data_IF_155765252022
#
_entry.id   IF_155765252022
#
_cell.length_a   1.000
_cell.length_b   1.000
_cell.length_c   1.000
_cell.angle_alpha   90.00
_cell.angle_beta   90.00
_cell.angle_gamma   90.00
#
_symmetry.space_group_name_H-M   'P 1'
#
loop_
_entity.id
_entity.type
_entity.pdbx_description
1 polymer ?
#
# COMPACT_ATOMS: atom_id res chain seq x y z
N UNK A 1 51.35 -4.93 56.94
CA UNK A 1 52.79 -5.30 57.59
C UNK A 1 52.21 -6.57 57.70
N UNK A 2 53.28 -7.83 57.67
CA UNK A 2 54.32 -7.62 56.76
C UNK A 2 54.34 -8.77 55.45
N UNK A 3 54.42 -8.84 54.00
CA UNK A 3 55.38 -8.37 53.27
C UNK A 3 56.51 -9.29 52.96
N UNK A 4 56.48 -10.88 52.54
CA UNK A 4 57.58 -11.00 51.70
C UNK A 4 56.97 -11.48 50.11
N UNK A 5 57.67 -11.95 48.94
CA UNK A 5 58.85 -11.60 48.35
C UNK A 5 59.47 -12.38 47.73
N UNK A 6 59.52 -11.61 46.41
CA UNK A 6 60.24 -11.91 45.19
C UNK A 6 59.97 -13.37 44.32
N UNK A 7 60.34 -13.39 43.12
CA UNK A 7 60.89 -13.07 41.80
C UNK A 7 61.73 -13.83 41.35
N UNK A 8 61.23 -13.21 39.24
CA UNK A 8 62.34 -14.06 38.68
C UNK A 8 61.55 -14.36 37.66
N UNK A 9 62.51 -14.57 36.10
CA UNK A 9 62.71 -13.90 35.17
C UNK A 9 63.11 -14.62 34.33
N UNK A 10 63.10 -14.11 32.93
CA UNK A 10 62.71 -14.94 31.43
C UNK A 10 62.17 -14.63 31.20
N UNK A 11 62.14 -13.97 29.91
CA UNK A 11 63.16 -13.17 28.80
C UNK A 11 63.51 -14.29 27.75
N UNK A 12 62.89 -14.09 26.49
CA UNK A 12 63.61 -14.74 25.00
C UNK A 12 62.82 -13.59 24.09
N UNK A 13 63.37 -13.15 23.07
CA UNK A 13 63.12 -12.18 22.01
C UNK A 13 63.90 -12.51 20.36
N UNK A 14 62.58 -11.76 19.57
CA UNK A 14 62.72 -12.51 18.55
C UNK A 14 61.87 -12.67 17.80
N UNK A 15 61.49 -11.10 17.03
CA UNK A 15 61.91 -10.86 15.43
C UNK A 15 61.43 -11.54 14.23
N UNK A 16 60.30 -11.61 13.62
CA UNK A 16 60.66 -11.17 12.57
C UNK A 16 59.16 -10.47 11.60
N UNK A 17 59.40 -9.86 10.80
CA UNK A 17 58.54 -8.88 10.26
C UNK A 17 57.81 -9.01 8.91
N UNK A 18 56.81 -8.77 8.49
CA UNK A 18 55.95 -9.49 7.26
C UNK A 18 54.93 -8.40 6.70
N UNK A 19 55.00 -7.91 5.87
CA UNK A 19 54.04 -6.83 5.50
C UNK A 19 53.61 -6.98 4.02
N UNK A 20 52.27 -7.62 4.26
CA UNK A 20 51.00 -7.31 3.64
C UNK A 20 50.02 -8.39 3.24
N UNK A 21 49.03 -8.21 3.62
CA UNK A 21 47.83 -7.78 2.96
C UNK A 21 46.98 -6.69 3.53
N UNK A 22 46.87 -5.96 2.20
CA UNK A 22 45.70 -4.49 2.03
C UNK A 22 44.21 -4.80 2.36
N UNK A 23 43.87 -5.73 3.29
CA UNK A 23 42.89 -6.25 3.06
C UNK A 23 41.30 -5.28 3.36
N UNK A 24 40.87 -4.20 2.08
CA UNK A 24 40.46 -3.37 1.99
C UNK A 24 39.05 -4.06 2.01
N UNK A 25 38.35 -3.87 3.54
CA UNK A 25 36.99 -4.06 3.77
C UNK A 25 36.31 -3.32 3.74
N UNK A 26 35.24 -3.47 2.40
CA UNK A 26 34.65 -2.21 1.49
C UNK A 26 33.70 -1.83 2.80
N UNK A 27 33.27 -1.22 2.85
CA UNK A 27 32.32 -0.16 3.59
C UNK A 27 31.41 0.05 2.22
N UNK A 28 30.65 -0.82 2.07
CA UNK A 28 29.22 -1.01 1.52
C UNK A 28 28.13 -1.18 2.17
N UNK A 29 28.14 -1.27 3.50
CA UNK A 29 27.00 -1.64 4.01
C UNK A 29 26.00 -0.42 3.77
N UNK A 30 25.24 -0.53 2.93
CA UNK A 30 23.72 0.23 2.37
C UNK A 30 22.63 0.38 3.76
N UNK A 31 21.99 1.51 3.98
CA UNK A 31 21.03 1.87 5.24
C UNK A 31 20.48 0.59 6.12
N UNK A 32 21.20 -0.46 6.67
CA UNK A 32 21.12 -1.41 7.51
C UNK A 32 19.51 -0.79 7.98
N UNK A 33 18.52 -2.15 8.28
CA UNK A 33 17.40 -2.28 8.76
C UNK A 33 17.71 -2.23 10.15
N UNK A 34 17.28 -1.30 11.06
CA UNK A 34 17.55 -1.74 12.55
C UNK A 34 17.06 -3.08 12.95
N UNK A 35 17.58 -3.59 14.12
CA UNK A 35 17.17 -4.86 14.64
C UNK A 35 15.78 -5.10 15.00
N UNK A 36 15.97 -3.74 16.00
CA UNK A 36 14.08 -3.72 16.69
C UNK A 36 12.84 -3.85 15.32
N UNK A 37 13.25 -2.93 14.32
CA UNK A 37 12.32 -3.08 12.57
C UNK A 37 12.34 -4.48 12.58
N UNK A 38 13.51 -5.42 12.20
CA UNK A 38 13.46 -6.47 11.54
C UNK A 38 12.69 -7.57 12.62
N UNK A 39 12.38 -7.46 14.34
CA UNK A 39 11.69 -8.15 15.23
C UNK A 39 10.45 -7.77 14.98
N UNK A 40 10.03 -6.66 15.06
CA UNK A 40 8.76 -6.09 14.96
C UNK A 40 8.36 -6.65 13.43
N UNK A 41 8.56 -6.91 12.55
CA UNK A 41 8.37 -7.43 11.29
C UNK A 41 7.93 -8.93 11.17
N UNK A 42 9.18 -9.57 12.12
CA UNK A 42 9.17 -10.92 12.30
C UNK A 42 7.73 -11.14 13.37
N UNK A 43 7.52 -10.45 14.11
CA UNK A 43 6.19 -10.77 15.32
C UNK A 43 4.99 -9.88 14.81
N UNK A 44 4.75 -9.78 13.68
CA UNK A 44 3.73 -8.99 12.68
C UNK A 44 3.83 -10.15 12.36
N UNK A 45 4.83 -10.67 10.98
CA UNK A 45 4.40 -11.50 10.38
C UNK A 45 3.68 -13.19 10.95
N UNK A 46 3.69 -13.49 12.46
CA UNK A 46 3.82 -14.21 13.33
C UNK A 46 2.69 -14.19 13.77
N UNK A 47 2.09 -12.64 14.09
CA UNK A 47 0.11 -12.49 13.88
C UNK A 47 -0.14 -12.50 12.83
N UNK A 48 0.22 -12.31 11.58
CA UNK A 48 -0.89 -12.38 10.54
C UNK A 48 -0.93 -13.93 10.06
N UNK A 49 -0.30 -14.53 10.14
CA UNK A 49 -0.41 -16.18 9.67
C UNK A 49 -1.44 -16.96 10.70
N UNK A 50 -1.31 -16.60 12.20
CA UNK A 50 -2.54 -16.83 12.91
C UNK A 50 -3.91 -16.69 12.51
N UNK A 51 -3.92 -15.29 11.33
CA UNK A 51 -5.07 -15.00 11.18
C UNK A 51 -5.49 -15.62 9.87
N UNK A 52 -4.62 -16.35 9.63
CA UNK A 52 -4.80 -16.73 8.06
C UNK A 52 -4.91 -16.31 6.94
N UNK A 53 -5.13 -14.86 7.28
CA UNK A 53 -4.98 -13.95 5.86
C UNK A 53 -4.42 -13.88 5.15
N UNK A 54 -4.41 -13.91 3.41
CA UNK A 54 -3.42 -13.52 2.60
C UNK A 54 -3.06 -11.94 2.77
N UNK A 55 -2.18 -11.78 2.12
CA UNK A 55 -1.80 -10.19 2.08
C UNK A 55 -2.84 -9.45 0.99
N UNK A 56 -3.62 -10.10 0.53
CA UNK A 56 -4.67 -9.45 -0.27
C UNK A 56 -5.84 -9.15 0.60
N UNK A 57 -6.03 -10.07 1.40
CA UNK A 57 -7.35 -10.22 2.84
C UNK A 57 -7.10 -9.84 3.12
N UNK A 58 -5.63 -9.31 3.65
CA UNK A 58 -5.41 -8.24 4.54
C UNK A 58 -5.40 -6.54 4.22
N UNK A 59 -5.12 -6.79 3.52
CA UNK A 59 -5.51 -5.65 2.79
C UNK A 59 -6.72 -4.82 2.19
N UNK A 60 -7.75 -6.07 2.25
CA UNK A 60 -9.12 -5.54 2.33
C UNK A 60 -10.03 -5.63 3.55
N UNK A 61 -9.52 -6.35 4.32
CA UNK A 61 -10.04 -5.74 5.98
C UNK A 61 -9.49 -4.43 6.29
N UNK A 62 -7.98 -3.78 6.02
CA UNK A 62 -7.62 -2.76 6.62
C UNK A 62 -7.64 -1.64 5.55
N UNK A 63 -7.39 -0.28 6.25
CA UNK A 63 -7.23 0.64 5.03
C UNK A 63 -5.76 0.97 4.80
N UNK A 64 -4.55 -0.34 4.46
CA UNK A 64 -3.54 -0.42 3.99
C UNK A 64 -3.80 -1.05 2.88
N UNK A 65 -2.82 -0.63 1.47
CA UNK A 65 -3.07 -1.87 0.46
C UNK A 65 -1.45 -2.50 0.72
N UNK A 66 -2.36 -4.04 0.16
CA UNK A 66 -0.86 -5.23 -0.25
C UNK A 66 0.48 -4.80 -0.18
N UNK A 67 0.83 -3.60 -0.92
CA UNK A 67 2.11 -3.46 -1.48
C UNK A 67 2.86 -2.84 -0.15
N UNK A 68 1.52 -2.03 0.82
CA UNK A 68 1.65 -1.58 2.04
C UNK A 68 2.27 -2.17 3.37
N UNK A 69 1.54 -3.31 3.00
CA UNK A 69 1.51 -4.29 3.98
C UNK A 69 3.01 -5.05 3.75
N UNK A 70 2.97 -5.77 2.82
CA UNK A 70 4.13 -6.56 1.93
C UNK A 70 5.39 -5.44 2.91
N UNK A 71 5.89 -3.94 2.68
CA UNK A 71 6.67 -3.46 3.02
C UNK A 71 6.81 -3.69 4.63
N UNK A 72 5.81 -3.29 5.34
CA UNK A 72 5.79 -3.19 6.61
C UNK A 72 6.33 -4.84 7.59
N UNK A 73 5.57 -5.97 6.90
CA UNK A 73 6.16 -7.16 7.09
C UNK A 73 7.21 -7.82 6.42
N UNK A 74 7.92 -7.29 5.66
CA UNK A 74 9.58 -7.13 5.17
C UNK A 74 10.18 -6.06 6.29
N UNK A 75 10.04 -5.45 6.97
CA UNK A 75 10.88 -4.58 7.48
C UNK A 75 11.47 -3.24 6.62
N UNK A 76 10.96 -2.89 5.25
CA UNK A 76 11.53 -1.87 4.38
C UNK A 76 10.62 -0.88 4.60
N UNK A 77 10.00 -0.96 5.58
CA UNK A 77 8.87 0.57 6.11
C UNK A 77 8.73 0.27 7.80
N UNK A 78 9.09 1.17 8.42
CA UNK A 78 8.23 1.17 9.83
C UNK A 78 6.37 0.85 9.96
N UNK A 79 5.36 0.16 10.28
CA UNK A 79 4.53 0.27 9.93
C UNK A 79 3.95 1.62 10.86
N UNK A 80 2.69 2.39 10.59
CA UNK A 80 1.77 3.01 11.38
C UNK A 80 1.39 2.32 12.28
N UNK A 81 1.33 2.67 14.08
CA UNK A 81 0.88 2.06 15.13
C UNK A 81 -0.89 1.94 15.26
N UNK A 82 -1.77 2.13 14.21
CA UNK A 82 -2.92 2.21 13.66
C UNK A 82 -2.85 0.76 12.74
N UNK A 83 -1.85 0.35 12.26
CA UNK A 83 -1.63 -0.89 11.46
C UNK A 83 -1.28 -1.64 12.33
N UNK A 84 -0.21 -1.46 13.49
CA UNK A 84 -0.42 -2.73 14.04
C UNK A 84 -1.46 -3.07 15.01
N UNK A 85 -2.03 -2.17 15.14
CA UNK A 85 -3.30 -2.35 15.84
C UNK A 85 -4.77 -2.95 15.50
N UNK A 86 -4.65 -2.69 13.94
CA UNK A 86 -5.67 -3.26 13.08
C UNK A 86 -4.90 -5.16 13.05
N UNK A 87 -4.29 -5.24 13.23
CA UNK A 87 -3.57 -6.09 13.09
C UNK A 87 -3.74 -7.44 13.79
N UNK A 88 -3.30 -6.91 15.42
CA UNK A 88 -3.63 -7.73 16.09
C UNK A 88 -5.03 -7.64 16.43
N UNK A 89 -6.27 -6.96 16.80
CA UNK A 89 -7.38 -6.54 16.03
C UNK A 89 -7.69 -7.88 15.36
N UNK A 90 -7.70 -7.87 14.25
CA UNK A 90 -7.77 -8.93 13.12
C UNK A 90 -7.32 -10.49 14.18
N UNK A 91 -6.57 -10.62 14.84
CA UNK A 91 -5.89 -12.22 15.34
C UNK A 91 -6.48 -12.35 16.90
N UNK A 92 -7.32 -11.01 17.83
CA UNK A 92 -7.90 -11.39 18.99
C UNK A 92 -6.76 -10.78 20.05
N UNK A 93 -5.76 -10.38 19.20
CA UNK A 93 -5.04 -10.32 20.17
C UNK A 93 -4.92 -8.91 21.12
N UNK A 94 -4.20 -8.76 22.28
CA UNK A 94 -3.91 -7.66 23.18
C UNK A 94 -2.74 -6.82 22.24
N UNK A 95 -3.43 -5.24 22.04
CA UNK A 95 -2.10 -4.63 21.31
C UNK A 95 -0.74 -4.72 22.38
N UNK A 96 -1.24 -4.43 23.37
CA UNK A 96 -0.28 -3.85 24.32
C UNK A 96 1.40 -4.33 24.46
N UNK A 97 1.62 -6.09 24.00
CA UNK A 97 2.88 -6.22 23.66
C UNK A 97 3.27 -5.65 22.17
N UNK A 98 2.51 -5.73 21.38
CA UNK A 98 3.24 -5.32 20.17
C UNK A 98 3.31 -3.64 19.91
N UNK A 99 2.62 -2.61 20.90
CA UNK A 99 2.54 -1.75 20.98
C UNK A 99 3.96 -1.48 21.65
N UNK A 100 4.27 -2.14 22.37
CA UNK A 100 5.43 -1.50 23.44
C UNK A 100 6.94 -2.20 22.21
N UNK A 101 6.70 -3.50 21.37
CA UNK A 101 7.75 -3.69 20.36
C UNK A 101 7.62 -2.52 19.47
N UNK A 102 6.14 -2.01 19.09
CA UNK A 102 6.46 -0.79 18.08
C UNK A 102 7.48 0.59 18.44
N UNK A 103 7.23 0.88 19.67
CA UNK A 103 7.66 1.99 20.14
C UNK A 103 9.93 1.86 20.39
N UNK A 104 9.64 0.69 20.35
CA UNK A 104 11.03 0.27 20.23
C UNK A 104 12.39 0.41 18.83
N UNK A 105 11.00 0.03 18.01
CA UNK A 105 11.70 0.07 16.47
C UNK A 105 10.74 1.63 15.79
N UNK A 106 10.23 2.47 16.12
CA UNK A 106 10.33 3.59 16.09
C UNK A 106 11.44 4.63 16.85
N UNK A 107 11.65 3.75 17.73
CA UNK A 107 12.86 5.31 18.57
C UNK A 107 14.14 4.48 17.77
N UNK A 108 14.35 3.24 17.02
CA UNK A 108 15.48 3.35 16.35
C UNK A 108 15.09 3.56 14.77
N UNK A 109 14.31 3.21 14.12
CA UNK A 109 13.93 3.96 12.85
C UNK A 109 14.12 5.51 12.99
N UNK A 110 14.17 6.21 13.80
CA UNK A 110 13.81 8.09 14.38
C UNK A 110 15.39 7.78 14.68
N UNK A 111 16.42 7.15 15.21
CA UNK A 111 18.04 6.89 15.07
C UNK A 111 18.44 7.06 13.45
N UNK A 112 17.65 6.37 12.90
CA UNK A 112 18.66 6.22 11.62
C UNK A 112 18.09 7.25 10.67
N UNK A 113 17.18 8.31 10.76
CA UNK A 113 16.70 9.22 10.30
C UNK A 113 17.89 10.31 10.80
N UNK A 114 18.18 10.24 12.12
CA UNK A 114 19.02 11.20 12.91
C UNK A 114 20.26 11.16 12.01
N UNK A 115 21.04 9.88 11.59
CA UNK A 115 22.34 9.37 11.20
C UNK A 115 22.34 9.90 9.43
N UNK A 116 21.19 9.67 9.00
CA UNK A 116 21.25 9.85 7.36
C UNK A 116 20.61 11.16 7.50
N UNK A 117 20.80 12.15 7.83
CA UNK A 117 20.95 13.38 7.71
C UNK A 117 22.42 14.38 7.86
N UNK A 118 23.23 13.74 8.33
CA UNK A 118 24.54 14.06 8.88
C UNK A 118 25.81 14.33 7.22
N UNK A 119 25.11 14.46 6.50
CA UNK A 119 25.94 14.79 5.47
C UNK A 119 25.83 15.76 4.23
N UNK A 120 25.31 16.95 4.82
CA UNK A 120 25.76 18.27 3.95
C UNK A 120 25.96 19.59 4.91
N UNK A 121 27.06 20.07 4.45
CA UNK A 121 28.04 21.08 4.22
C UNK A 121 27.51 22.10 4.38
N UNK A 122 27.85 23.13 5.70
CA UNK A 122 27.07 24.53 5.41
C UNK A 122 27.92 25.55 4.62
N UNK A 123 27.35 26.63 4.14
CA UNK A 123 28.16 27.38 3.57
C UNK A 123 26.65 28.71 3.65
N UNK A 124 27.31 29.95 3.59
CA UNK A 124 25.79 30.84 3.69
C UNK A 124 26.05 32.04 1.86
N UNK A 125 24.82 32.52 1.50
CA UNK A 125 25.37 33.49 0.82
C UNK A 125 23.44 34.21 0.64
N UNK A 126 23.85 35.57 0.46
CA UNK A 126 22.70 36.43 0.77
C UNK A 126 22.67 37.04 -0.58
N UNK A 127 21.25 38.21 -1.10
CA UNK A 127 19.93 38.16 -1.56
C UNK A 127 20.54 39.01 -2.83
N UNK A 128 19.44 38.87 -4.40
CA UNK A 128 18.95 39.40 -5.18
C UNK A 128 18.34 39.04 -6.02
N UNK A 129 17.32 39.32 -6.91
CA UNK A 129 16.29 40.80 -6.46
C UNK A 129 15.29 40.89 -7.77
N UNK A 130 14.41 41.71 -7.82
CA UNK A 130 13.75 42.49 -9.25
C UNK A 130 12.76 41.73 -9.99
N UNK A 131 11.61 42.21 -9.98
CA UNK A 131 10.42 42.04 -11.19
C UNK A 131 10.05 40.70 -11.23
N UNK A 132 8.49 40.69 -12.32
CA UNK A 132 8.16 42.01 -12.87
C UNK A 132 5.99 42.71 -12.39
N UNK A 133 6.31 43.44 -11.92
CA UNK A 133 4.83 44.06 -12.39
C UNK A 133 3.98 43.65 -13.54
N UNK A 134 2.85 42.99 -13.46
CA UNK A 134 1.99 43.44 -14.38
C UNK A 134 0.26 43.99 -13.79
N UNK A 135 -0.28 44.95 -14.41
CA UNK A 135 -1.68 44.82 -13.69
C UNK A 135 -2.58 44.83 -15.25
N UNK A 136 -4.25 44.03 -14.64
CA UNK A 136 -5.55 44.96 -15.34
C UNK A 136 -6.20 43.85 -15.22
N UNK A 137 -7.50 44.75 -15.21
CA UNK A 137 -9.11 44.49 -14.91
C UNK A 137 -9.04 42.63 -15.72
N UNK A 138 -10.11 42.04 -15.04
CA UNK A 138 -11.42 42.62 -14.83
C UNK A 138 -12.15 42.10 -16.33
N UNK A 139 -13.30 41.62 -16.55
CA UNK A 139 -14.56 41.81 -16.80
C UNK A 139 -15.37 40.40 -16.36
N UNK A 140 -16.61 40.74 -16.27
CA UNK A 140 -17.38 39.86 -15.85
C UNK A 140 -19.22 40.57 -16.20
N UNK A 141 -19.82 39.95 -17.43
CA UNK A 141 -21.42 39.47 -16.10
C UNK A 141 -21.31 37.73 -16.38
N UNK A 142 -22.16 37.46 -15.80
CA UNK A 142 -23.33 37.62 -14.79
C UNK A 142 -24.37 37.12 -15.62
N UNK A 143 -24.74 35.10 -15.86
CA UNK A 143 -25.67 35.09 -15.05
C UNK A 143 -26.94 35.03 -15.94
N UNK A 144 -27.75 34.40 -16.48
CA UNK A 144 -29.32 33.79 -16.26
C UNK A 144 -29.16 32.08 -16.44
N UNK A 145 -29.67 31.81 -15.64
CA UNK A 145 -30.63 30.56 -15.61
C UNK A 145 -31.98 29.92 -16.19
N UNK A 146 -31.80 27.90 -16.71
CA UNK A 146 -32.80 27.91 -17.51
C UNK A 146 -32.87 26.30 -16.63
N UNK A 147 -34.22 25.79 -16.28
CA UNK A 147 -34.19 24.62 -16.39
C UNK A 147 -35.72 24.83 -16.08
N UNK A 148 -36.81 23.36 -16.06
CA UNK A 148 -37.46 22.70 -15.60
C UNK A 148 -37.89 21.56 -15.74
N UNK A 149 -37.98 20.54 -14.68
CA UNK A 149 -38.00 19.03 -14.60
C UNK A 149 -39.39 18.27 -15.81
N UNK A 150 -39.23 17.29 -15.85
CA UNK A 150 -40.01 16.47 -14.96
C UNK A 150 -39.77 14.64 -15.95
N UNK A 151 -39.58 14.00 -14.89
CA UNK A 151 -40.13 12.76 -14.03
C UNK A 151 -40.95 12.21 -15.54
N UNK A 152 -40.49 10.43 -15.70
CA UNK A 152 -41.47 9.23 -14.88
C UNK A 152 -40.39 7.90 -14.85
N UNK A 153 -40.77 6.90 -14.14
CA UNK A 153 -40.27 5.49 -14.59
C UNK A 153 -41.31 4.83 -14.05
N UNK A 154 -41.46 3.44 -14.45
CA UNK A 154 -41.09 1.73 -14.81
C UNK A 154 -42.03 1.05 -15.63
N UNK A 155 -41.52 0.38 -16.52
CA UNK A 155 -42.03 -0.82 -16.38
C UNK A 155 -40.99 -1.98 -17.31
N UNK A 156 -40.82 -3.34 -17.28
CA UNK A 156 -41.08 -4.73 -17.60
C UNK A 156 -41.63 -5.89 -17.85
N UNK A 157 -41.32 -6.34 -18.34
CA UNK A 157 -41.65 -7.27 -19.89
C UNK A 157 -42.58 -8.28 -20.36
N UNK A 158 -42.95 -9.50 -21.03
CA UNK A 158 -42.99 -10.28 -21.16
C UNK A 158 -42.34 -10.96 -22.47
N UNK A 159 -41.81 -12.46 -22.51
CA UNK A 159 -41.81 -13.52 -23.27
C UNK A 159 -41.85 -13.70 -24.98
N UNK A 160 -41.25 -13.82 -25.79
CA UNK A 160 -40.66 -14.92 -26.09
C UNK A 160 -41.42 -15.61 -27.28
N UNK A 161 -41.60 -16.62 -28.37
CA UNK A 161 -41.50 -17.81 -28.78
C UNK A 161 -40.70 -18.64 -30.03
N UNK A 162 -40.98 -20.23 -29.63
CA UNK A 162 -40.44 -21.02 -30.89
C UNK A 162 -40.40 -20.56 -31.76
N UNK A 163 -40.30 -21.58 -33.22
CA UNK A 163 -40.67 -22.72 -34.14
C UNK A 163 -39.46 -23.11 -34.80
N UNK A 164 -39.61 -24.58 -35.45
CA UNK A 164 -38.72 -25.07 -36.45
C UNK A 164 -39.61 -25.54 -37.85
N UNK A 165 -38.89 -26.14 -38.50
CA UNK A 165 -39.29 -26.85 -39.63
C UNK A 165 -37.98 -27.30 -40.40
N UNK A 166 -38.45 -28.84 -40.48
CA UNK A 166 -38.74 -30.34 -41.30
C UNK A 166 -38.84 -30.19 -43.10
N UNK A 167 -38.27 -30.62 -43.85
CA UNK A 167 -38.65 -32.16 -43.74
C UNK A 167 -37.62 -32.92 -44.72
N UNK A 168 -37.51 -34.12 -45.18
CA UNK A 168 -38.66 -35.36 -45.24
C UNK A 168 -37.59 -36.41 -45.27
N UNK A 169 -38.03 -37.92 -45.80
CA UNK A 169 -37.81 -38.97 -46.49
C UNK A 169 -38.64 -39.56 -47.13
N UNK A 170 -39.03 -40.59 -47.45
CA UNK A 170 -38.37 -42.59 -47.31
C UNK A 170 -37.12 -42.56 -48.35
N UNK A 171 -37.05 -44.16 -48.75
CA UNK A 171 -37.52 -45.45 -48.86
C UNK A 171 -36.26 -46.36 -48.84
N UNK A 172 -36.89 -47.43 -48.72
CA UNK A 172 -37.58 -48.80 -47.65
C UNK A 172 -37.64 -49.98 -48.52
N UNK A 173 -37.31 -50.99 -47.24
CA UNK A 173 -38.40 -52.38 -47.40
C UNK A 173 -36.73 -53.47 -48.32
N UNK A 174 -36.41 -54.40 -47.99
CA UNK A 174 -36.60 -55.85 -46.96
C UNK A 174 -35.18 -56.24 -46.83
N UNK A 175 -34.99 -57.29 -46.20
CA UNK A 175 -35.99 -58.23 -45.38
C UNK A 175 -35.28 -59.40 -44.61
N UNK A 176 -35.43 -60.58 -43.74
CA UNK A 176 -35.05 -61.50 -43.10
C UNK A 176 -35.36 -63.00 -43.47
N UNK A 177 -35.24 -63.90 -42.62
CA UNK A 177 -34.63 -63.87 -41.04
C UNK A 177 -32.87 -64.97 -41.45
N UNK A 178 -32.67 -65.70 -40.54
CA UNK A 178 -32.80 -66.63 -39.67
C UNK A 178 -31.59 -67.23 -38.80
N UNK A 179 -32.40 -68.25 -37.53
CA UNK A 179 -31.18 -68.52 -36.48
C UNK A 179 -30.07 -69.72 -37.11
N UNK A 180 -29.05 -70.66 -36.27
CA UNK A 180 -28.98 -70.10 -34.59
C UNK A 180 -27.67 -70.16 -34.30
N UNK A 181 -27.51 -70.09 -33.10
CA UNK A 181 -26.56 -70.80 -31.65
C UNK A 181 -24.86 -70.76 -31.94
N UNK A 182 -24.32 -70.18 -31.03
CA UNK A 182 -23.10 -70.63 -30.49
C UNK A 182 -22.68 -70.21 -29.65
N UNK A 183 -21.58 -71.05 -29.01
CA UNK A 183 -21.23 -70.72 -27.20
C UNK A 183 -20.29 -69.37 -27.19
N UNK A 184 -20.52 -68.89 -26.12
CA UNK A 184 -18.98 -68.29 -25.47
C UNK A 184 -17.94 -69.35 -24.78
N UNK A 185 -16.92 -68.53 -24.52
CA UNK A 185 -15.86 -68.61 -23.68
C UNK A 185 -15.65 -67.41 -23.35
N UNK A 186 -15.11 -67.37 -21.71
CA UNK A 186 -14.13 -66.02 -21.62
C UNK A 186 -12.72 -66.13 -21.24
N UNK A 187 -11.93 -64.93 -22.00
CA UNK A 187 -10.76 -64.34 -21.10
C UNK A 187 -10.10 -63.36 -22.07
N UNK A 188 -10.56 -62.36 -22.09
CA UNK A 188 -9.62 -60.98 -22.72
C UNK A 188 -9.54 -59.87 -21.89
N UNK A 189 -9.35 -60.17 -20.00
CA UNK A 189 -9.04 -58.86 -19.46
C UNK A 189 -8.08 -58.31 -19.31
N UNK A 190 -6.83 -58.56 -19.85
CA UNK A 190 -5.83 -58.36 -19.33
C UNK A 190 -4.86 -57.38 -20.13
N UNK A 191 -5.23 -57.11 -21.37
CA UNK A 191 -4.89 -56.21 -22.51
C UNK A 191 -4.98 -54.66 -22.22
N UNK A 192 -6.75 -54.60 -21.60
CA UNK A 192 -7.09 -52.86 -21.29
C UNK A 192 -6.32 -52.38 -20.56
N UNK A 193 -5.66 -52.83 -19.34
CA UNK A 193 -5.05 -52.19 -18.25
C UNK A 193 -3.57 -51.35 -18.61
N UNK A 194 -3.11 -52.06 -19.36
CA UNK A 194 -1.72 -51.77 -19.90
C UNK A 194 -1.65 -50.37 -20.40
N UNK A 195 -2.83 -49.89 -21.35
CA UNK A 195 -2.73 -48.82 -22.21
C UNK A 195 -3.54 -47.83 -21.40
N UNK A 196 -4.06 -48.08 -20.24
CA UNK A 196 -4.48 -46.81 -19.32
C UNK A 196 -3.30 -46.82 -18.67
N UNK A 197 -2.28 -47.29 -17.98
CA UNK A 197 -0.97 -47.13 -16.79
C UNK A 197 -0.30 -46.34 -18.18
N UNK A 198 -0.08 -47.07 -19.22
CA UNK A 198 1.27 -46.16 -20.69
C UNK A 198 0.38 -44.37 -20.43
N UNK A 199 -0.66 -44.67 -20.81
CA UNK A 199 -1.19 -42.90 -20.85
C UNK A 199 -1.13 -41.99 -19.67
N UNK A 200 -1.30 -42.82 -18.39
CA UNK A 200 -0.88 -41.81 -17.25
C UNK A 200 0.32 -41.42 -17.18
N UNK A 201 1.43 -42.39 -16.98
CA UNK A 201 3.11 -42.07 -17.49
C UNK A 201 3.49 -40.95 -18.33
N UNK A 202 2.74 -41.28 -19.79
CA UNK A 202 2.77 -40.14 -20.68
C UNK A 202 2.57 -38.45 -20.27
N UNK A 203 1.31 -38.23 -20.00
CA UNK A 203 0.88 -37.59 -19.20
C UNK A 203 1.13 -37.13 -17.81
N UNK A 204 1.96 -38.15 -16.87
CA UNK A 204 2.75 -37.21 -16.13
C UNK A 204 4.44 -36.84 -16.29
N UNK A 205 4.61 -37.31 -17.32
CA UNK A 205 6.38 -36.84 -18.00
C UNK A 205 5.73 -35.61 -18.61
N UNK A 206 5.27 -35.47 -19.35
CA UNK A 206 4.38 -34.05 -20.38
C UNK A 206 4.18 -32.99 -19.01
N UNK A 207 3.38 -33.52 -17.80
CA UNK A 207 3.55 -32.16 -16.74
C UNK A 207 4.48 -32.07 -16.03
N UNK A 208 5.69 -33.21 -15.96
CA UNK A 208 7.31 -32.84 -15.29
C UNK A 208 8.00 -31.97 -15.81
N UNK A 209 7.91 -32.44 -17.48
CA UNK A 209 8.84 -31.45 -18.39
C UNK A 209 7.86 -29.84 -18.30
N UNK A 210 6.84 -29.50 -18.44
CA UNK A 210 6.47 -28.19 -18.74
C UNK A 210 6.67 -27.51 -17.27
N UNK A 211 6.72 -28.26 -16.15
CA UNK A 211 7.22 -27.69 -14.65
C UNK A 211 8.78 -27.42 -15.00
N UNK A 212 9.54 -28.09 -15.29
CA UNK A 212 11.22 -28.24 -15.73
C UNK A 212 11.34 -27.11 -16.60
N UNK A 213 10.20 -26.74 -17.93
CA UNK A 213 10.12 -25.44 -18.55
C UNK A 213 10.14 -24.48 -18.06
N UNK A 214 8.87 -24.47 -17.17
CA UNK A 214 8.56 -23.34 -16.11
C UNK A 214 10.15 -22.81 -15.38
N UNK A 215 10.26 -23.55 -14.91
CA UNK A 215 11.77 -23.07 -13.95
C UNK A 215 12.96 -22.92 -14.82
N UNK A 216 12.98 -23.23 -15.63
CA UNK A 216 14.28 -23.06 -16.64
C UNK A 216 14.08 -21.73 -17.24
N UNK A 217 12.62 -21.26 -17.60
CA UNK A 217 12.76 -20.20 -17.65
C UNK A 217 12.85 -18.81 -17.22
N UNK A 218 12.12 -19.36 -15.47
CA UNK A 218 12.15 -18.22 -15.01
C UNK A 218 13.55 -17.95 -14.13
N UNK A 219 14.65 -19.47 -14.54
CA UNK A 219 15.70 -19.35 -14.08
C UNK A 219 16.77 -18.85 -15.04
N UNK A 220 16.39 -18.53 -16.44
CA UNK A 220 16.77 -17.70 -17.59
C UNK A 220 16.75 -16.23 -17.37
N UNK A 221 15.47 -15.88 -16.91
CA UNK A 221 15.67 -14.36 -16.81
C UNK A 221 16.77 -13.70 -15.45
N UNK A 222 17.86 -14.69 -15.27
CA UNK A 222 18.98 -14.09 -13.74
C UNK A 222 19.40 -13.30 -14.00
N UNK A 223 19.95 -13.39 -15.69
CA UNK A 223 22.03 -12.91 -16.33
C UNK A 223 21.20 -11.47 -17.16
N UNK A 224 20.53 -10.67 -17.13
CA UNK A 224 20.14 -9.81 -17.80
C UNK A 224 20.87 -8.34 -17.17
N UNK A 225 21.52 -7.62 -16.79
CA UNK A 225 21.98 -6.14 -16.09
C UNK A 225 21.32 -5.13 -16.50
N UNK A 226 19.93 -4.95 -16.43
CA UNK A 226 19.85 -3.94 -16.53
C UNK A 226 19.43 -3.25 -15.06
N UNK A 227 19.76 -2.25 -14.47
CA UNK A 227 18.94 -1.84 -13.35
C UNK A 227 17.85 -1.02 -13.42
N UNK A 228 16.93 -1.80 -12.79
CA UNK A 228 15.57 -1.74 -12.82
C UNK A 228 15.56 -0.56 -11.64
N UNK A 229 14.46 0.69 -12.49
CA UNK A 229 14.50 2.24 -11.74
C UNK A 229 13.67 1.49 -10.52
N UNK A 230 14.64 2.29 -9.56
CA UNK A 230 14.53 2.27 -8.02
C UNK A 230 12.69 2.39 -8.05
N UNK A 231 12.20 1.79 -7.11
CA UNK A 231 11.18 2.52 -7.06
C UNK A 231 10.43 3.68 -6.65
N UNK A 232 10.68 4.26 -7.54
CA UNK A 232 10.38 5.90 -6.87
C UNK A 232 9.11 6.58 -6.27
N UNK A 233 9.36 6.21 -4.56
CA UNK A 233 8.54 7.12 -3.81
C UNK A 233 7.81 8.28 -3.66
N UNK A 234 8.07 8.44 -5.29
CA UNK A 234 7.72 10.35 -5.43
C UNK A 234 6.25 10.06 -5.87
N UNK A 235 6.21 11.54 -5.26
CA UNK A 235 4.41 11.90 -4.93
C UNK A 235 3.96 12.47 -6.90
N UNK A 236 2.27 11.61 -6.53
CA UNK A 236 1.86 12.48 -8.78
C UNK A 236 2.01 13.40 -8.33
N UNK A 237 2.22 14.68 -8.32
CA UNK A 237 2.39 16.14 -7.79
C UNK A 237 3.65 16.46 -7.10
N UNK A 238 3.96 17.86 -7.71
CA UNK A 238 4.04 18.89 -6.72
C UNK A 238 4.01 20.00 -7.07
N UNK A 239 3.83 21.08 -5.66
CA UNK A 239 3.53 22.35 -6.23
C UNK A 239 2.07 22.79 -6.42
N UNK A 240 2.14 23.33 -7.74
CA UNK A 240 1.16 23.79 -8.18
C UNK A 240 0.37 22.60 -9.25
N UNK A 241 1.04 21.57 -9.52
CA UNK A 241 -0.01 20.59 -9.92
C UNK A 241 -0.44 19.83 -9.07
N UNK A 242 -0.74 19.51 -7.87
CA UNK A 242 -1.40 19.39 -6.71
C UNK A 242 -2.82 19.88 -6.17
N UNK A 243 -3.00 20.82 -6.94
CA UNK A 243 -4.49 21.53 -6.84
C UNK A 243 -5.53 21.06 -7.32
N UNK A 244 -6.59 20.58 -6.02
CA UNK A 244 -7.92 20.10 -6.59
C UNK A 244 -7.44 18.58 -6.47
N UNK A 245 -6.20 17.70 -6.11
CA UNK A 245 -6.11 16.34 -6.47
C UNK A 245 -6.11 15.84 -5.02
N UNK A 246 -6.41 14.52 -5.25
CA UNK A 246 -6.40 13.51 -3.78
C UNK A 246 -5.40 13.55 -2.96
N UNK A 247 -4.82 13.51 -1.70
CA UNK A 247 -3.96 13.66 -1.43
C UNK A 247 -3.18 11.75 -0.93
N UNK A 248 -4.44 11.00 -1.17
CA UNK A 248 -4.09 9.36 -1.20
C UNK A 248 -3.41 8.82 -2.45
N UNK A 249 -4.56 9.42 -2.95
CA UNK A 249 -4.32 9.25 -4.61
C UNK A 249 -2.73 9.55 -5.32
N UNK A 250 -2.37 11.02 -4.45
CA UNK A 250 -0.91 11.30 -5.06
C UNK A 250 0.21 10.96 -4.59
N UNK A 251 -0.08 9.91 -3.06
CA UNK A 251 1.06 9.44 -2.35
C UNK A 251 1.71 10.86 -1.35
N UNK A 252 1.36 11.71 -1.09
CA UNK A 252 1.42 12.92 -0.48
C UNK A 252 1.35 12.55 0.85
N UNK A 253 0.12 11.48 1.16
CA UNK A 253 -0.11 11.43 2.79
C UNK A 253 0.99 10.36 3.66
N UNK A 254 2.05 10.18 2.99
CA UNK A 254 2.69 9.02 3.36
C UNK A 254 3.62 9.00 4.59
N UNK A 255 3.96 7.98 5.25
CA UNK A 255 4.47 8.19 6.81
C UNK A 255 6.47 9.05 6.59
N UNK A 256 6.56 9.98 6.99
CA UNK A 256 7.50 10.81 7.61
C UNK A 256 7.40 12.04 6.30
N UNK A 257 6.99 11.96 5.26
CA UNK A 257 6.40 12.86 4.20
C UNK A 257 5.75 14.15 4.29
N UNK A 258 5.16 14.00 5.72
CA UNK A 258 4.26 15.18 6.21
C UNK A 258 4.52 15.77 7.42
N UNK A 259 4.36 17.05 7.55
CA UNK A 259 4.16 17.50 9.23
C UNK A 259 2.17 17.81 9.41
N UNK A 260 1.52 18.28 10.46
CA UNK A 260 0.72 18.45 11.24
C UNK A 260 0.76 19.35 12.04
N UNK A 261 0.45 20.61 11.33
CA UNK A 261 0.66 22.21 12.23
C UNK A 261 -0.40 22.12 13.21
N UNK A 262 -1.47 21.94 12.90
CA UNK A 262 -2.82 22.02 13.90
C UNK A 262 -3.69 20.45 13.57
N UNK A 263 -4.07 20.27 15.01
CA UNK A 263 -5.24 19.03 15.61
C UNK A 263 -5.57 19.56 16.29
N UNK A 264 -7.05 19.04 15.82
CA UNK A 264 -8.19 19.57 17.28
C UNK A 264 -8.83 17.90 17.68
N UNK A 265 -9.59 17.81 18.48
CA UNK A 265 -10.39 16.56 18.67
C UNK A 265 -11.95 17.58 19.38
N UNK A 266 -13.00 17.22 18.65
CA UNK A 266 -14.00 18.07 18.88
C UNK A 266 -15.03 16.90 19.41
N UNK A 267 -16.49 17.37 20.20
CA UNK A 267 -17.11 16.68 21.32
C UNK A 267 -17.57 15.64 20.27
N UNK A 268 -18.05 14.01 20.63
CA UNK A 268 -18.09 13.28 20.49
C UNK A 268 -17.30 12.37 19.36
N UNK A 269 -15.94 12.83 19.38
CA UNK A 269 -14.64 12.07 18.87
C UNK A 269 -14.13 12.88 17.48
N UNK A 270 -14.62 13.40 17.16
CA UNK A 270 -14.54 13.88 15.68
C UNK A 270 -13.26 14.46 15.70
N UNK A 271 -12.11 14.02 15.09
CA UNK A 271 -10.76 14.28 14.66
C UNK A 271 -10.64 15.32 13.30
N UNK A 272 -9.62 16.40 13.39
CA UNK A 272 -9.44 17.18 12.55
C UNK A 272 -8.13 17.45 12.51
N UNK A 273 -7.58 17.42 11.29
CA UNK A 273 -5.97 17.95 11.29
C UNK A 273 -5.83 18.49 9.90
N UNK A 274 -4.99 19.96 9.77
CA UNK A 274 -4.32 19.86 9.04
C UNK A 274 -3.05 19.30 8.67
N UNK A 275 -2.83 19.07 7.56
CA UNK A 275 -1.75 18.33 7.07
C UNK A 275 -0.93 18.77 5.64
N UNK A 276 0.77 19.37 5.81
CA UNK A 276 1.29 19.30 4.80
C UNK A 276 2.25 18.44 4.36
N UNK A 277 2.24 18.10 3.16
CA UNK A 277 3.13 17.85 2.56
C UNK A 277 4.37 18.13 2.06
N UNK A 278 5.41 18.21 2.52
CA UNK A 278 6.61 18.74 2.39
C UNK A 278 6.90 18.08 1.06
N UNK A 279 7.45 17.44 0.63
CA UNK A 279 7.67 16.91 -0.83
C UNK A 279 6.65 17.09 -1.96
N UNK A 280 5.31 17.24 -1.85
CA UNK A 280 4.46 17.78 -2.59
C UNK A 280 4.11 19.51 -2.55
N UNK A 281 4.81 20.10 -1.51
CA UNK A 281 4.24 21.44 -1.30
C UNK A 281 2.82 21.75 -0.93
N UNK A 282 1.93 21.12 -0.68
CA UNK A 282 0.60 21.11 -0.75
C UNK A 282 0.12 21.05 0.87
N UNK A 283 -0.94 21.60 1.01
CA UNK A 283 -2.02 21.30 2.16
C UNK A 283 -3.48 20.49 2.16
N UNK A 284 -3.74 19.94 2.73
CA UNK A 284 -5.50 19.41 2.99
C UNK A 284 -5.81 19.07 4.41
N UNK A 285 -6.82 18.92 4.75
CA UNK A 285 -7.62 18.59 5.98
C UNK A 285 -7.52 17.09 5.84
N UNK A 286 -7.11 16.72 7.00
CA UNK A 286 -7.64 15.53 7.40
C UNK A 286 -8.54 14.99 8.47
N UNK A 287 -9.75 14.19 8.40
CA UNK A 287 -10.62 14.30 9.17
C UNK A 287 -11.08 12.63 9.56
N UNK A 288 -11.50 12.86 10.73
CA UNK A 288 -11.63 10.97 11.20
C UNK A 288 -13.03 11.03 12.49
N UNK A 289 -13.65 9.49 12.15
CA UNK A 289 -15.18 10.25 13.39
C UNK A 289 -16.05 11.10 12.97
N UNK A 290 -16.40 11.44 11.66
CA UNK A 290 -17.25 12.33 11.09
C UNK A 290 -18.57 11.83 11.53
N UNK A 291 -19.63 12.82 11.66
CA UNK A 291 -20.97 12.11 11.83
C UNK A 291 -21.45 12.58 10.23
N UNK A 292 -22.34 11.55 9.70
CA UNK A 292 -23.67 11.91 8.74
C UNK A 292 -23.99 13.48 8.46
N UNK A 293 -23.83 14.34 7.22
CA UNK A 293 -24.06 15.33 6.96
C UNK A 293 -22.91 16.81 7.50
N UNK A 294 -21.96 16.15 7.99
CA UNK A 294 -20.51 17.24 8.87
C UNK A 294 -19.71 17.38 7.10
N UNK A 295 -19.29 18.67 7.56
CA UNK A 295 -18.25 18.94 6.24
C UNK A 295 -17.22 19.73 6.67
N UNK A 296 -15.81 19.13 6.27
CA UNK A 296 -14.22 19.49 6.47
C UNK A 296 -14.26 20.32 5.68
N UNK A 297 -13.69 21.70 6.31
CA UNK A 297 -13.44 22.73 5.14
C UNK A 297 -12.09 23.51 5.37
N UNK A 298 -10.87 23.55 4.20
CA UNK A 298 -9.44 23.91 4.50
C UNK A 298 -9.72 25.18 3.89
N UNK A 299 -9.25 25.89 3.74
CA UNK A 299 -8.41 27.39 3.41
C UNK A 299 -7.30 28.21 3.72
N UNK A 300 -6.67 28.16 2.30
CA UNK A 300 -5.16 28.18 2.69
C UNK A 300 -5.55 29.84 2.11
N UNK A 301 -4.39 30.94 2.93
CA UNK A 301 -4.60 32.24 2.16
C UNK A 301 -4.64 32.34 0.73
N UNK A 302 -5.44 33.23 0.23
CA UNK A 302 -5.36 33.73 -1.29
C UNK A 302 -5.89 32.63 -1.91
N UNK A 303 -6.36 31.12 -1.37
CA UNK A 303 -7.29 30.00 -2.60
C UNK A 303 -8.41 29.90 -2.24
N UNK A 304 -8.75 29.07 -2.94
CA UNK A 304 -10.08 29.02 -3.28
C UNK A 304 -10.51 27.89 -2.00
N UNK A 305 -11.36 27.41 -0.87
CA UNK A 305 -11.20 26.67 0.19
C UNK A 305 -11.57 25.33 -0.31
N UNK A 306 -11.10 24.04 0.10
CA UNK A 306 -11.48 22.96 -0.27
C UNK A 306 -12.04 21.90 0.81
N UNK A 307 -13.49 21.50 0.32
CA UNK A 307 -14.11 21.20 1.14
C UNK A 307 -14.41 19.44 1.52
N UNK A 308 -14.71 18.68 2.10
CA UNK A 308 -15.03 17.33 2.17
C UNK A 308 -16.90 17.22 3.17
N UNK A 309 -17.32 16.74 2.29
CA UNK A 309 -18.54 16.36 3.23
C UNK A 309 -19.02 15.01 3.50
N UNK A 310 -19.70 14.54 4.39
CA UNK A 310 -19.70 13.09 4.72
C UNK A 310 -21.15 12.76 4.55
N UNK A 311 -21.69 11.97 3.30
CA UNK A 311 -22.33 11.62 2.58
C UNK A 311 -23.09 10.85 2.89
N UNK A 312 -22.30 9.46 3.25
CA UNK A 312 -22.60 8.48 3.21
C UNK A 312 -21.94 7.32 4.88
N UNK A 313 -22.70 6.49 5.36
CA UNK A 313 -22.15 5.55 6.59
C UNK A 313 -20.61 4.87 6.31
N UNK A 314 -20.00 5.29 5.27
CA UNK A 314 -18.46 5.35 5.09
C UNK A 314 -17.70 6.49 5.51
N UNK A 315 -17.97 7.13 5.31
CA UNK A 315 -17.66 8.52 5.37
C UNK A 315 -17.31 9.17 7.21
N UNK A 316 -17.98 8.42 7.93
CA UNK A 316 -18.25 8.39 9.55
C UNK A 316 -17.08 7.32 9.83
N UNK A 317 -16.80 6.08 9.49
CA UNK A 317 -15.63 5.64 9.87
C UNK A 317 -14.17 5.95 9.44
N UNK A 318 -13.79 6.08 7.86
CA UNK A 318 -12.94 6.18 7.53
C UNK A 318 -12.36 7.38 7.59
N UNK A 319 -11.30 7.11 7.59
CA UNK A 319 -10.03 8.35 7.23
C UNK A 319 -10.36 9.15 5.83
N UNK A 320 -11.40 10.48 6.46
CA UNK A 320 -11.33 11.37 4.94
C UNK A 320 -10.13 12.48 4.72
N UNK A 321 -10.11 13.18 3.52
CA UNK A 321 -9.47 14.19 3.06
C UNK A 321 -10.29 14.92 2.46
N UNK A 322 -9.71 16.38 2.21
CA UNK A 322 -10.32 17.34 1.29
C UNK A 322 -9.16 17.18 0.42
N UNK A 323 -9.37 17.78 -0.72
CA UNK A 323 -8.36 18.26 -2.35
C UNK A 323 -7.68 18.87 -1.12
N UNK A 324 -6.51 18.22 -1.89
CA UNK A 324 -5.34 19.20 -1.89
C UNK A 324 -5.12 20.63 -2.28
N UNK A 325 -4.28 21.80 -1.70
CA UNK A 325 -4.15 23.38 -2.22
C UNK A 325 -2.63 23.28 -2.12
N UNK A 326 -2.05 23.91 -2.98
CA UNK A 326 -0.55 24.25 -3.05
C UNK A 326 -0.17 25.25 -2.13
N UNK A 327 0.83 25.37 -1.11
CA UNK A 327 1.49 25.35 -0.35
C UNK A 327 2.70 25.33 0.21
N UNK A 328 3.78 26.42 0.08
CA UNK A 328 4.68 26.01 0.65
C UNK A 328 5.13 26.40 2.50
N UNK A 329 4.09 27.06 3.02
CA UNK A 329 4.03 27.62 4.28
C UNK A 329 2.48 27.46 4.78
N UNK A 330 2.29 26.72 5.97
CA UNK A 330 1.28 26.40 6.92
C UNK A 330 0.24 27.47 7.61
N UNK A 331 1.13 28.63 7.67
CA UNK A 331 0.64 29.98 8.69
C UNK A 331 -0.36 30.47 8.07
N UNK A 332 -1.55 30.58 8.63
CA UNK A 332 -2.75 31.33 8.18
C UNK A 332 -3.93 30.64 7.67
N UNK A 333 -3.31 29.08 7.57
CA UNK A 333 -4.41 28.25 6.88
C UNK A 333 -5.98 27.74 7.95
N UNK A 334 -6.42 28.52 7.70
CA UNK A 334 -7.89 27.90 8.63
C UNK A 334 -8.54 26.86 8.10
N UNK A 335 -8.75 25.62 9.43
CA UNK A 335 -9.81 24.62 9.77
C UNK A 335 -11.02 24.78 9.91
N UNK A 336 -11.70 24.37 9.48
CA UNK A 336 -13.01 24.40 10.07
C UNK A 336 -13.95 22.92 9.87
N UNK A 337 -14.63 22.60 11.36
CA UNK A 337 -15.36 21.48 10.83
C UNK A 337 -16.94 22.39 11.05
N UNK A 338 -17.98 22.37 9.98
CA UNK A 338 -19.43 22.91 9.73
C UNK A 338 -19.94 21.33 10.24
N UNK A 339 -20.52 21.10 11.69
CA UNK A 339 -21.56 20.13 11.30
C UNK A 339 -22.47 19.61 10.87
N UNK A 340 -22.95 18.68 10.62
CA UNK A 340 -24.00 18.28 9.93
C UNK A 340 -25.42 18.19 10.81
N UNK A 341 -25.81 18.57 11.83
CA UNK A 341 -26.29 18.99 12.79
C UNK A 341 -26.74 20.89 12.82
N UNK A 342 -27.30 21.86 13.51
CA UNK A 342 -27.45 22.69 13.80
C UNK A 342 -26.48 23.57 14.57
N UNK A 343 -25.45 22.98 14.67
CA UNK A 343 -24.65 23.52 15.65
C UNK A 343 -23.33 24.80 14.86
N UNK A 344 -22.95 25.46 15.80
CA UNK A 344 -22.01 26.61 15.15
C UNK A 344 -20.73 25.60 14.58
N UNK A 345 -20.07 26.22 13.46
CA UNK A 345 -18.73 26.01 12.62
C UNK A 345 -17.90 26.17 13.39
N UNK A 346 -16.72 25.17 13.98
CA UNK A 346 -16.20 25.14 14.81
C UNK A 346 -15.12 25.65 14.31
N UNK A 347 -13.66 26.42 13.95
CA UNK A 347 -12.48 26.84 13.01
C UNK A 347 -12.06 27.26 14.05
N UNK A 348 -10.81 26.83 13.39
CA UNK A 348 -9.17 27.23 13.80
C UNK A 348 -8.15 27.12 12.78
N UNK A 349 -6.81 27.88 13.60
CA UNK A 349 -5.68 28.53 12.74
C UNK A 349 -4.38 28.10 12.77
N UNK A 350 -3.90 27.21 11.64
CA UNK A 350 -2.53 27.12 11.22
C UNK A 350 -1.11 27.75 11.36
#
# INVERSE_FOLDING_TARGET
MTSLGGNGHGTEAGTEAEAGDGGKVGAGVGPEVPAACRVLAAALREVRERTGLSLTALAGRTPYSRSSWERFLNAKSLPPLDAVRALCELAGDPPATMTARWELAEAAWRGRARTGAGTVREAPGTPAAAASRETSARTEPEVHPSSPSSTNKPSVPPTGKTSASASASPTGRAYAPISPTAKAPASASRARRAWVAAAACVAALAVLASVVALVTVVRRDGDAGTAAPSPQYAPGCTGRSCEGKDPKKMGCGGYGMTTTPLRRTLPGGRRIEVRHGTACGAVWARAMGLRLGDEVRVTVPGSTPKLFRAKTPADTRDYRATPMTPARTTKGVRLCLLPGDSQPAQCFTA
#
